data_IF_721551698556
#
_entry.id   IF_721551698556
#
_cell.length_a   1.000
_cell.length_b   1.000
_cell.length_c   1.000
_cell.angle_alpha   90.00
_cell.angle_beta   90.00
_cell.angle_gamma   90.00
#
_symmetry.space_group_name_H-M   'P 1'
#
loop_
_entity.id
_entity.type
_entity.pdbx_description
1 polymer ?
#
# COMPACT_ATOMS: atom_id res chain seq x y z
N UNK A 1 16.88 -0.31 -12.12
CA UNK A 1 15.96 0.37 -10.65
C UNK A 1 16.29 -0.75 -9.77
N UNK A 2 15.87 -0.16 -8.29
CA UNK A 2 15.39 -1.15 -7.16
C UNK A 2 14.22 -1.21 -6.51
N UNK A 3 13.54 -2.07 -6.16
CA UNK A 3 12.11 -1.86 -5.62
C UNK A 3 12.13 -2.67 -4.04
N UNK A 4 12.18 -2.11 -2.94
CA UNK A 4 12.14 -2.81 -1.88
C UNK A 4 10.72 -2.88 -0.90
N UNK A 5 10.74 -4.24 -0.74
CA UNK A 5 9.08 -4.76 0.05
C UNK A 5 8.32 -5.60 -1.59
N UNK A 6 9.39 -5.74 -2.63
CA UNK A 6 9.10 -6.13 -3.41
C UNK A 6 8.18 -7.86 -3.62
N UNK A 7 8.26 -8.55 -2.55
CA UNK A 7 7.63 -9.56 -2.62
C UNK A 7 6.23 -9.07 -1.81
N UNK A 8 5.83 -8.01 -1.59
CA UNK A 8 4.26 -7.47 -0.79
C UNK A 8 3.46 -7.52 -2.13
N UNK A 9 1.93 -6.94 -1.72
CA UNK A 9 0.95 -6.65 -2.72
C UNK A 9 1.83 -5.68 -3.48
N UNK A 10 1.58 -4.35 -3.26
CA UNK A 10 2.14 -3.49 -4.02
C UNK A 10 3.32 -3.80 -5.03
N UNK A 11 4.62 -4.15 -4.20
CA UNK A 11 5.53 -4.31 -4.60
C UNK A 11 5.59 -5.15 -6.26
N UNK A 12 5.15 -6.16 -5.81
CA UNK A 12 5.12 -7.19 -7.21
C UNK A 12 4.43 -6.42 -8.04
N UNK A 13 3.48 -6.00 -7.88
CA UNK A 13 2.29 -5.58 -9.39
C UNK A 13 3.38 -4.74 -9.60
N UNK A 14 3.97 -3.78 -9.04
CA UNK A 14 5.18 -2.98 -9.27
C UNK A 14 6.73 -3.34 -10.29
N UNK A 15 6.49 -4.42 -9.56
CA UNK A 15 7.97 -5.13 -10.60
C UNK A 15 7.29 -5.62 -11.94
N UNK A 16 6.14 -5.84 -11.56
CA UNK A 16 5.38 -6.53 -12.65
C UNK A 16 5.44 -5.55 -13.98
N UNK A 17 4.99 -4.40 -13.47
CA UNK A 17 4.29 -3.00 -14.32
C UNK A 17 5.81 -2.48 -15.03
N UNK A 18 6.56 -2.70 -14.16
CA UNK A 18 7.89 -1.72 -14.41
C UNK A 18 8.63 -2.80 -15.62
N UNK A 19 8.81 -4.34 -15.66
CA UNK A 19 9.31 -5.23 -15.88
C UNK A 19 8.30 -5.63 -18.02
N UNK A 20 7.27 -4.82 -17.47
CA UNK A 20 6.45 -4.88 -19.06
C UNK A 20 6.77 -3.52 -19.50
N UNK A 21 7.34 -2.64 -19.14
CA UNK A 21 7.84 -1.28 -19.77
C UNK A 21 8.92 -1.44 -19.68
N UNK A 22 10.12 -2.68 -19.72
CA UNK A 22 11.40 -3.02 -20.33
C UNK A 22 12.60 -2.33 -18.85
N UNK A 23 11.86 -2.19 -18.09
CA UNK A 23 12.73 -2.17 -16.98
C UNK A 23 13.82 -3.14 -16.84
N UNK A 24 14.95 -3.57 -16.11
CA UNK A 24 15.79 -4.26 -15.32
C UNK A 24 15.60 -4.08 -13.43
N UNK A 25 15.04 -4.86 -13.14
CA UNK A 25 14.43 -4.45 -11.51
C UNK A 25 14.88 -5.32 -10.86
N UNK A 26 15.27 -4.96 -9.60
CA UNK A 26 16.45 -5.69 -8.19
C UNK A 26 15.27 -5.64 -7.37
N UNK A 27 14.60 -6.75 -6.77
CA UNK A 27 13.51 -6.85 -5.73
C UNK A 27 14.19 -7.12 -4.56
N UNK A 28 13.89 -5.76 -3.64
CA UNK A 28 14.39 -6.37 -2.20
C UNK A 28 13.37 -7.20 -1.29
N UNK A 29 13.24 -7.80 -0.54
CA UNK A 29 12.12 -7.98 0.60
C UNK A 29 13.19 -9.18 1.31
N UNK A 30 12.37 -8.72 3.27
CA UNK A 30 12.80 -9.90 4.08
C UNK A 30 12.01 -10.91 4.41
N UNK A 31 10.62 -10.66 3.72
CA UNK A 31 9.77 -11.77 3.40
C UNK A 31 8.87 -11.96 4.64
N UNK A 32 9.02 -10.92 5.47
CA UNK A 32 8.41 -10.69 7.13
C UNK A 32 6.94 -10.19 6.71
N UNK A 33 6.44 -9.80 5.78
CA UNK A 33 4.95 -10.02 5.53
C UNK A 33 4.82 -9.91 3.71
N UNK A 34 5.58 -10.19 3.44
CA UNK A 34 5.45 -10.40 1.93
C UNK A 34 5.63 -11.78 1.62
N UNK A 35 5.50 -12.53 0.43
CA UNK A 35 5.80 -13.69 0.03
C UNK A 35 6.43 -13.93 -1.26
N UNK A 36 7.18 -14.91 -1.43
CA UNK A 36 7.73 -15.30 -2.60
C UNK A 36 7.28 -15.63 -3.94
N UNK A 37 5.61 -16.54 -3.52
CA UNK A 37 4.48 -16.86 -4.23
C UNK A 37 3.73 -15.51 -5.40
N UNK A 38 3.99 -14.17 -4.45
CA UNK A 38 3.88 -13.12 -5.01
C UNK A 38 4.89 -12.69 -6.58
N UNK A 39 6.07 -13.21 -6.48
CA UNK A 39 7.11 -12.67 -7.70
C UNK A 39 7.31 -14.25 -7.95
N UNK A 40 6.71 -15.41 -8.31
CA UNK A 40 6.86 -16.84 -8.74
C UNK A 40 6.62 -16.62 -10.23
N UNK A 41 5.88 -15.90 -10.77
CA UNK A 41 5.65 -15.23 -12.20
C UNK A 41 6.60 -14.62 -12.67
N UNK A 42 7.30 -14.03 -12.15
CA UNK A 42 8.36 -13.15 -12.27
C UNK A 42 9.60 -14.32 -12.56
N UNK A 43 9.85 -15.31 -11.93
CA UNK A 43 10.75 -16.11 -12.18
C UNK A 43 10.98 -16.77 -13.66
N UNK A 44 12.43 -16.60 -14.11
CA UNK A 44 12.68 -16.45 -15.05
C UNK A 44 12.72 -15.47 -16.33
N UNK A 45 12.21 -14.39 -15.80
CA UNK A 45 12.87 -13.17 -16.40
C UNK A 45 14.43 -12.68 -16.39
N UNK A 46 15.05 -12.90 -17.12
CA UNK A 46 15.88 -12.52 -17.21
C UNK A 46 16.74 -11.24 -16.52
N UNK A 47 15.47 -9.93 -16.89
CA UNK A 47 15.48 -8.37 -16.17
C UNK A 47 15.26 -8.49 -14.68
N UNK A 48 14.29 -9.64 -14.19
CA UNK A 48 13.93 -9.45 -12.62
C UNK A 48 15.36 -10.60 -11.87
N UNK A 49 15.85 -9.96 -10.57
CA UNK A 49 16.36 -10.08 -9.44
C UNK A 49 15.75 -10.07 -8.48
N UNK A 50 15.78 -10.91 -8.08
CA UNK A 50 15.32 -10.87 -6.45
C UNK A 50 16.39 -10.79 -5.14
N UNK A 51 16.64 -10.37 -4.21
CA UNK A 51 17.56 -10.26 -3.24
C UNK A 51 16.82 -10.29 -1.25
N UNK A 52 17.33 -11.45 -0.99
CA UNK A 52 16.16 -11.56 0.60
C UNK A 52 17.30 -10.49 0.93
N UNK A 53 16.39 -9.21 1.55
CA UNK A 53 17.43 -8.36 2.43
C UNK A 53 16.17 -7.50 3.30
N UNK A 54 16.61 -7.45 4.05
CA UNK A 54 16.31 -6.46 5.27
C UNK A 54 16.96 -5.14 5.16
N UNK A 55 16.62 -4.01 4.81
CA UNK A 55 16.55 -2.73 4.61
C UNK A 55 17.51 -2.01 5.75
N UNK A 56 16.76 -2.38 6.69
CA UNK A 56 17.09 -2.31 8.28
C UNK A 56 18.52 -2.48 8.46
N UNK A 57 19.19 -3.62 7.80
CA UNK A 57 20.80 -3.66 7.66
C UNK A 57 21.65 -2.54 6.59
N UNK A 58 22.54 -2.80 6.65
CA UNK A 58 23.55 -2.39 5.52
C UNK A 58 23.52 -3.27 4.43
N UNK A 59 23.59 -2.73 2.82
CA UNK A 59 23.37 -3.28 2.08
C UNK A 59 23.94 -2.82 0.79
N UNK A 60 24.40 -3.32 -0.53
CA UNK A 60 25.22 -2.53 -1.25
C UNK A 60 24.50 -3.00 -2.70
N UNK A 61 24.19 -2.33 -3.54
CA UNK A 61 24.29 -2.26 -4.92
C UNK A 61 25.09 -2.48 -6.21
N UNK A 62 25.99 -3.30 -6.39
CA UNK A 62 27.02 -2.86 -7.64
C UNK A 62 26.88 -2.99 -8.81
N UNK A 63 25.47 -2.83 -9.10
CA UNK A 63 25.12 -2.25 -10.65
C UNK A 63 24.48 -0.73 -10.65
N UNK A 64 24.46 -0.06 -11.64
CA UNK A 64 23.45 1.08 -11.98
C UNK A 64 22.27 0.88 -11.46
N UNK A 65 21.64 1.80 -10.79
CA UNK A 65 20.48 2.43 -9.81
C UNK A 65 20.05 3.81 -10.77
N UNK A 66 19.17 3.88 -11.65
CA UNK A 66 18.52 5.02 -12.39
C UNK A 66 17.08 5.23 -10.98
N UNK A 67 16.49 4.54 -10.37
CA UNK A 67 15.32 4.51 -9.81
C UNK A 67 15.04 3.36 -8.31
N UNK A 68 14.95 4.14 -7.80
CA UNK A 68 14.70 3.70 -6.00
C UNK A 68 13.65 3.80 -5.85
N UNK A 69 12.45 2.51 -5.56
CA UNK A 69 11.16 2.91 -5.00
C UNK A 69 11.09 2.03 -4.02
N UNK A 70 11.38 3.06 -2.84
CA UNK A 70 10.91 2.51 -1.22
C UNK A 70 9.47 2.49 -0.66
N UNK A 71 8.95 0.91 -0.69
CA UNK A 71 8.03 0.26 -0.34
C UNK A 71 8.16 -0.45 0.60
N UNK A 72 9.24 -0.87 1.21
CA UNK A 72 9.25 -1.61 2.31
C UNK A 72 8.86 -1.49 3.41
N UNK A 73 7.82 -1.59 4.28
CA UNK A 73 6.79 -1.44 5.86
C UNK A 73 6.03 -2.34 5.69
N UNK A 74 5.88 -3.26 6.83
CA UNK A 74 4.32 -3.69 7.24
C UNK A 74 2.97 -2.83 7.13
N UNK A 75 2.32 -3.01 6.24
CA UNK A 75 1.06 -1.74 5.75
C UNK A 75 0.46 -2.05 6.85
N UNK A 76 -0.39 -3.28 7.14
CA UNK A 76 -2.04 -3.51 8.28
C UNK A 76 -1.79 -3.30 9.39
N UNK A 77 -3.02 -2.76 9.73
CA UNK A 77 -2.89 -2.46 11.67
C UNK A 77 -2.38 -3.50 12.05
N UNK A 78 -2.96 -4.94 11.92
CA UNK A 78 -2.41 -5.95 12.70
C UNK A 78 -1.23 -6.08 12.76
N UNK A 79 -0.30 -5.92 11.54
CA UNK A 79 1.34 -6.25 11.07
C UNK A 79 2.20 -5.37 11.69
N UNK A 80 1.63 -4.08 11.49
CA UNK A 80 2.71 -2.97 12.40
C UNK A 80 2.35 -2.43 14.08
N UNK A 81 1.36 -3.29 14.06
CA UNK A 81 0.62 -3.08 15.61
C UNK A 81 1.55 -4.29 16.67
N UNK A 82 2.14 -5.80 15.55
CA UNK A 82 2.54 -6.94 15.73
C UNK A 82 4.14 -6.42 16.04
N UNK A 83 4.64 -5.84 15.08
CA UNK A 83 5.73 -5.75 14.60
C UNK A 83 6.66 -4.12 14.97
N UNK A 84 5.95 -3.09 16.11
CA UNK A 84 6.44 -1.99 16.00
C UNK A 84 7.90 -1.38 16.03
N UNK A 85 8.61 -2.03 16.77
CA UNK A 85 10.14 -1.56 16.85
C UNK A 85 10.44 -2.24 15.71
N UNK A 86 10.21 -2.79 14.51
CA UNK A 86 10.93 -3.44 13.31
C UNK A 86 9.88 -1.97 12.26
N UNK A 87 8.81 -1.77 12.47
CA UNK A 87 8.00 -0.77 12.13
C UNK A 87 8.64 0.40 12.24
N UNK A 88 8.98 1.28 13.12
CA UNK A 88 9.72 2.07 13.57
C UNK A 88 11.06 2.32 12.52
N UNK A 89 12.27 1.10 12.89
CA UNK A 89 13.13 1.17 11.82
C UNK A 89 13.41 0.90 10.53
N UNK A 90 12.41 0.27 9.78
CA UNK A 90 12.13 0.41 8.56
C UNK A 90 12.20 1.72 7.90
N UNK A 91 11.19 2.68 8.32
CA UNK A 91 10.85 3.66 8.16
C UNK A 91 11.72 4.59 8.57
N UNK A 92 12.92 4.56 9.74
CA UNK A 92 13.43 5.06 9.45
C UNK A 92 15.21 5.01 9.27
N UNK A 93 15.62 3.92 9.98
CA UNK A 93 16.77 3.24 9.10
C UNK A 93 17.07 2.61 7.58
N UNK A 94 15.87 2.20 7.35
CA UNK A 94 15.71 1.36 5.99
C UNK A 94 15.53 3.02 5.21
N UNK A 95 15.08 3.80 5.64
CA UNK A 95 14.56 5.19 4.67
C UNK A 95 16.32 5.88 5.07
N UNK A 96 17.02 5.59 5.34
CA UNK A 96 18.37 6.09 5.59
C UNK A 96 19.16 5.87 4.52
N UNK A 97 19.26 3.91 4.90
CA UNK A 97 20.05 3.00 3.93
C UNK A 97 19.59 3.13 2.28
N UNK A 98 18.26 3.43 1.81
CA UNK A 98 17.96 3.60 0.27
C UNK A 98 18.01 4.91 -0.42
N UNK A 99 17.68 5.83 0.64
CA UNK A 99 18.38 7.74 0.05
C UNK A 99 19.55 6.89 0.27
N UNK A 100 20.16 6.61 1.19
CA UNK A 100 22.01 6.80 0.49
C UNK A 100 22.44 5.88 -0.44
N UNK A 101 21.81 4.62 -0.80
CA UNK A 101 21.94 4.23 -2.02
C UNK A 101 21.68 5.00 -3.21
N UNK A 102 20.12 5.51 -3.32
CA UNK A 102 19.69 6.80 -4.49
C UNK A 102 21.23 7.75 -4.33
N UNK A 103 21.18 8.09 -3.44
CA UNK A 103 22.53 9.69 -3.80
C UNK A 103 23.14 9.10 -4.06
N UNK A 104 24.27 7.81 -4.04
CA UNK A 104 25.40 7.24 -4.26
C UNK A 104 25.57 6.60 -5.59
N UNK A 105 24.21 6.69 -6.16
CA UNK A 105 23.99 5.74 -7.71
C UNK A 105 23.53 7.37 -8.44
N UNK A 106 22.72 8.13 -7.83
CA UNK A 106 22.55 9.65 -8.57
C UNK A 106 21.06 9.22 -9.23
N UNK A 107 20.91 7.77 -8.18
CA UNK A 107 19.30 7.70 -8.92
C UNK A 107 18.22 8.36 -8.27
N UNK A 108 16.82 8.59 -8.99
CA UNK A 108 15.37 8.81 -8.65
C UNK A 108 15.04 8.26 -7.39
N UNK A 109 14.47 8.80 -6.10
CA UNK A 109 13.89 8.35 -5.28
C UNK A 109 12.34 8.44 -5.01
N UNK A 110 11.69 7.11 -4.93
CA UNK A 110 9.70 7.39 -4.96
C UNK A 110 10.33 7.02 -3.45
N UNK A 111 9.75 8.18 -1.79
CA UNK A 111 8.95 7.09 -1.01
C UNK A 111 7.53 6.47 -0.74
N UNK A 112 7.19 5.51 -0.49
CA UNK A 112 5.71 5.19 -0.31
C UNK A 112 5.40 5.37 1.12
N UNK A 113 4.96 6.80 1.06
CA UNK A 113 4.30 7.35 1.91
C UNK A 113 2.56 6.97 2.26
N UNK A 114 2.26 7.41 2.75
CA UNK A 114 0.29 6.64 3.74
C UNK A 114 -0.76 7.55 3.58
N UNK A 115 -2.00 7.78 3.63
CA UNK A 115 -2.94 8.88 4.32
C UNK A 115 -2.87 9.09 5.72
N UNK A 116 -2.21 7.50 5.98
CA UNK A 116 -2.29 8.00 7.94
C UNK A 116 -1.38 8.93 8.50
N UNK A 117 -0.47 9.57 7.47
CA UNK A 117 0.52 11.10 7.77
C UNK A 117 -0.48 12.00 8.31
N UNK A 118 -1.76 12.28 8.02
CA UNK A 118 -3.05 12.75 7.80
C UNK A 118 -3.51 12.81 9.30
N UNK A 119 -3.63 11.80 9.76
CA UNK A 119 -4.09 11.29 11.47
C UNK A 119 -5.68 11.34 11.27
N UNK A 120 -6.19 11.90 12.17
CA UNK A 120 -7.51 11.98 12.31
C UNK A 120 -8.05 13.36 11.95
N UNK A 121 -8.07 13.18 10.37
CA UNK A 121 -8.29 14.85 9.78
C UNK A 121 -9.32 15.72 10.26
N UNK A 122 -8.80 17.11 10.49
CA UNK A 122 -9.94 18.26 10.53
C UNK A 122 -10.44 19.06 9.34
N UNK A 123 -9.94 18.12 8.13
CA UNK A 123 -10.13 19.08 6.93
C UNK A 123 -10.80 18.07 5.95
N UNK A 124 -11.23 18.00 5.16
CA UNK A 124 -12.17 17.15 4.03
C UNK A 124 -12.91 17.85 3.03
N UNK A 125 -12.34 17.12 1.46
CA UNK A 125 -11.00 15.92 1.64
C UNK A 125 -9.77 16.46 2.38
N UNK A 126 -8.55 15.74 2.14
CA UNK A 126 -7.01 15.79 2.80
C UNK A 126 -6.15 15.78 1.19
N UNK A 127 -6.05 17.65 1.05
CA UNK A 127 -4.99 17.58 0.19
C UNK A 127 -3.70 17.72 0.90
N UNK A 128 -2.38 17.77 0.03
CA UNK A 128 -1.40 17.34 0.55
C UNK A 128 -0.39 18.89 1.09
N UNK A 129 -1.28 19.75 1.49
CA UNK A 129 -0.60 21.07 2.13
C UNK A 129 -1.49 20.79 3.27
N UNK A 130 -1.86 19.80 3.92
CA UNK A 130 -2.57 19.47 5.31
C UNK A 130 -1.48 19.12 6.05
N UNK A 131 -1.12 19.49 7.32
CA UNK A 131 -0.21 18.89 7.77
C UNK A 131 -0.72 17.62 8.55
N UNK A 132 -1.59 17.02 9.27
CA UNK A 132 -2.29 16.10 9.93
C UNK A 132 -2.64 16.66 10.79
N UNK A 133 -3.10 15.46 12.10
CA UNK A 133 -3.47 15.87 13.30
C UNK A 133 -3.43 14.40 14.00
N UNK A 134 -1.86 13.83 14.15
CA UNK A 134 -1.64 13.05 14.70
C UNK A 134 -1.33 12.65 16.07
N UNK A 135 -1.75 11.48 17.09
CA UNK A 135 -1.33 11.32 18.06
C UNK A 135 0.12 10.17 18.19
N UNK A 136 1.39 11.12 18.54
CA UNK A 136 2.71 10.71 18.29
C UNK A 136 2.92 9.58 19.62
N UNK A 137 2.22 9.03 20.60
CA UNK A 137 2.68 8.49 21.83
C UNK A 137 1.00 7.38 21.79
N UNK A 138 0.31 7.15 20.76
CA UNK A 138 -0.67 6.34 20.94
C UNK A 138 -0.56 4.89 19.66
N UNK A 139 -1.47 3.63 19.70
CA UNK A 139 -0.97 2.82 19.72
C UNK A 139 -0.59 2.47 18.38
N UNK A 140 -1.20 3.48 17.63
CA UNK A 140 -0.93 3.73 16.06
C UNK A 140 0.55 4.88 15.93
N UNK A 141 1.03 4.73 16.77
CA UNK A 141 2.19 5.79 16.46
C UNK A 141 3.78 5.27 16.14
N UNK A 142 3.57 3.77 15.94
CA UNK A 142 5.11 3.61 15.59
C UNK A 142 4.64 3.44 13.83
N UNK A 143 3.74 3.46 13.40
CA UNK A 143 3.23 3.51 11.83
C UNK A 143 3.29 5.16 11.13
N UNK A 144 2.13 5.75 12.41
CA UNK A 144 2.40 7.01 11.51
C UNK A 144 3.25 7.98 11.96
N UNK A 145 4.07 7.88 13.00
CA UNK A 145 4.86 8.76 13.00
C UNK A 145 6.82 8.37 11.95
N UNK A 146 6.49 7.18 12.07
CA UNK A 146 7.71 6.58 11.30
C UNK A 146 7.47 7.05 9.80
N UNK A 147 5.91 7.05 9.55
CA UNK A 147 5.79 7.44 7.89
C UNK A 147 6.33 9.24 7.61
N UNK A 148 6.24 9.90 8.40
CA UNK A 148 6.11 11.29 9.05
C UNK A 148 7.85 11.44 8.86
N UNK A 149 8.28 10.62 9.57
CA UNK A 149 10.07 10.83 9.82
C UNK A 149 10.34 10.52 8.31
N UNK A 150 9.83 9.56 7.45
CA UNK A 150 10.90 9.03 6.57
C UNK A 150 10.29 9.85 5.48
N UNK A 151 9.06 10.81 5.37
CA UNK A 151 8.78 12.01 4.46
C UNK A 151 9.88 13.45 4.53
N UNK A 152 9.72 13.64 6.24
CA UNK A 152 10.78 14.46 6.88
C UNK A 152 12.41 14.33 6.30
N UNK A 153 12.81 12.76 7.04
CA UNK A 153 14.09 12.69 6.30
C UNK A 153 14.19 12.78 4.64
N UNK A 154 13.07 12.33 4.00
CA UNK A 154 13.45 12.59 2.22
C UNK A 154 13.45 13.73 1.25
N UNK A 155 12.68 14.48 2.21
CA UNK A 155 12.91 15.64 2.07
C UNK A 155 13.91 16.80 2.31
N UNK A 156 14.73 16.30 3.39
CA UNK A 156 15.82 16.89 3.87
C UNK A 156 16.84 16.12 3.02
N UNK A 157 16.88 15.13 2.44
CA UNK A 157 17.88 14.66 1.10
C UNK A 157 17.71 15.47 0.28
N UNK A 158 16.45 15.98 -0.12
CA UNK A 158 15.79 16.62 -1.61
C UNK A 158 16.75 17.96 -1.26
N UNK A 159 16.39 18.64 -0.06
CA UNK A 159 16.68 20.35 0.20
C UNK A 159 18.33 20.13 -0.14
N UNK A 160 19.13 19.27 0.76
CA UNK A 160 20.69 18.97 1.08
C UNK A 160 21.48 19.01 0.46
N UNK A 161 20.93 17.81 -0.69
CA UNK A 161 21.66 17.08 -1.78
C UNK A 161 21.28 17.12 -2.87
N UNK A 162 20.23 17.67 -3.40
CA UNK A 162 19.53 18.08 -4.77
C UNK A 162 18.66 16.59 -5.40
N UNK A 163 18.64 15.85 -4.32
CA UNK A 163 18.46 14.49 -4.99
C UNK A 163 17.10 14.63 -5.71
N UNK A 164 16.77 13.82 -6.50
CA UNK A 164 15.50 13.72 -7.02
C UNK A 164 14.40 13.08 -6.59
N UNK A 165 13.96 13.23 -5.21
CA UNK A 165 13.48 12.71 -4.01
C UNK A 165 11.87 13.34 -4.28
N UNK A 166 10.94 11.97 -4.01
CA UNK A 166 9.64 12.09 -4.23
C UNK A 166 8.54 11.43 -3.39
N UNK A 167 7.73 11.49 -3.19
CA UNK A 167 6.74 11.30 -2.05
C UNK A 167 5.51 10.97 -2.40
N UNK A 168 4.59 9.22 -2.56
CA UNK A 168 3.38 9.18 -2.93
C UNK A 168 2.94 8.96 -1.80
N UNK A 169 1.77 9.80 -1.17
CA UNK A 169 0.71 9.30 -0.18
C UNK A 169 -0.33 8.40 -0.74
N UNK A 170 -0.36 6.96 -0.10
CA UNK A 170 -1.60 6.33 -0.42
C UNK A 170 -2.20 6.16 -0.03
N UNK A 171 -3.56 6.14 -0.59
CA UNK A 171 -4.66 5.58 -0.08
C UNK A 171 -5.11 4.39 0.04
N UNK A 172 -6.22 4.10 1.11
CA UNK A 172 -6.54 2.46 1.04
C UNK A 172 -6.47 2.47 -0.58
N UNK A 173 -5.97 0.96 -0.52
CA UNK A 173 -5.55 0.48 -2.02
C UNK A 173 -6.15 -1.30 -1.69
N UNK A 174 -6.95 -1.76 -2.71
CA UNK A 174 -7.17 -3.32 -2.55
C UNK A 174 -6.61 -3.83 -3.93
N UNK A 175 -7.13 -5.62 -3.87
CA UNK A 175 -6.48 -6.12 -5.56
C UNK A 175 -6.05 -7.53 -5.00
N UNK A 176 -5.75 -8.08 -6.12
CA UNK A 176 -5.06 -9.59 -5.80
C UNK A 176 -3.88 -9.30 -5.48
N UNK A 177 -2.90 -10.44 -4.48
CA UNK A 177 -2.10 -10.54 -3.80
C UNK A 177 -1.98 -10.19 -2.35
N UNK A 178 -3.06 -9.79 -1.67
CA UNK A 178 -3.48 -8.93 -0.69
C UNK A 178 -4.18 -10.09 0.02
N UNK A 179 -3.20 -10.32 1.83
CA UNK A 179 -3.25 -11.70 2.30
C UNK A 179 -4.75 -11.86 2.71
N UNK A 180 -5.43 -13.04 3.19
CA UNK A 180 -6.89 -13.35 4.02
C UNK A 180 -6.56 -12.55 5.39
N UNK A 181 -5.34 -13.04 6.23
CA UNK A 181 -5.20 -12.81 7.61
C UNK A 181 -5.03 -11.11 7.35
N UNK A 182 -4.74 -10.39 6.75
CA UNK A 182 -4.04 -8.87 6.35
C UNK A 182 -4.63 -8.29 7.45
N UNK A 183 -5.88 -8.08 7.95
CA UNK A 183 -7.15 -7.07 8.84
C UNK A 183 -7.86 -5.90 8.48
N UNK A 184 -7.49 -5.14 6.83
CA UNK A 184 -8.06 -4.83 6.29
C UNK A 184 -9.39 -5.23 6.08
N UNK A 185 -10.55 -4.27 5.87
CA UNK A 185 -11.69 -4.77 5.47
C UNK A 185 -12.03 -5.27 4.42
N UNK A 186 -11.38 -4.86 3.37
CA UNK A 186 -11.83 -5.43 2.20
C UNK A 186 -11.33 -7.40 2.11
N UNK A 187 -9.74 -7.36 2.58
CA UNK A 187 -9.45 -8.91 2.44
C UNK A 187 -10.30 -9.42 3.57
N UNK A 188 -10.93 -9.05 4.73
CA UNK A 188 -11.57 -9.50 5.73
C UNK A 188 -13.10 -9.67 5.31
N UNK A 189 -13.70 -8.80 4.94
CA UNK A 189 -15.25 -9.15 4.06
C UNK A 189 -15.10 -10.03 2.71
N UNK A 190 -13.82 -10.18 1.90
CA UNK A 190 -14.18 -11.23 0.69
C UNK A 190 -13.89 -12.80 1.66
N UNK A 191 -12.78 -12.52 2.78
CA UNK A 191 -12.49 -14.29 3.27
C UNK A 191 -14.19 -14.24 3.87
N UNK A 192 -14.55 -13.70 4.74
CA UNK A 192 -15.57 -14.14 5.24
C UNK A 192 -17.16 -14.50 4.28
N UNK A 193 -17.05 -14.04 3.12
CA UNK A 193 -18.26 -14.14 2.58
C UNK A 193 -17.67 -15.16 1.68
N UNK A 194 -16.73 -15.77 1.35
CA UNK A 194 -16.01 -16.84 0.72
C UNK A 194 -16.33 -18.14 1.64
N UNK A 195 -16.15 -17.94 3.06
CA UNK A 195 -16.26 -19.20 4.31
C UNK A 195 -17.43 -19.44 4.88
N UNK A 196 -18.14 -18.60 3.96
CA UNK A 196 -19.96 -18.81 4.33
C UNK A 196 -20.04 -18.41 6.08
N UNK A 197 -19.15 -17.50 6.29
CA UNK A 197 -19.37 -16.79 7.79
C UNK A 197 -19.67 -15.17 8.20
N UNK A 198 -20.39 -14.42 9.06
CA UNK A 198 -20.96 -13.32 9.32
C UNK A 198 -19.65 -12.30 9.28
N UNK A 199 -20.00 -10.96 8.49
CA UNK A 199 -19.56 -10.07 7.61
C UNK A 199 -19.30 -8.81 9.03
N UNK A 200 -17.90 -8.62 9.70
CA UNK A 200 -17.72 -8.19 10.89
C UNK A 200 -17.71 -6.58 10.30
N UNK A 201 -18.66 -5.91 10.63
CA UNK A 201 -18.89 -4.71 10.82
C UNK A 201 -18.51 -3.46 11.99
N UNK A 202 -17.53 -2.65 11.99
CA UNK A 202 -17.30 -2.19 13.25
C UNK A 202 -18.21 -0.85 13.25
N UNK A 203 -18.39 -0.47 14.53
CA UNK A 203 -19.73 0.49 14.37
C UNK A 203 -20.91 0.38 13.75
N UNK A 204 -22.17 1.38 13.45
CA UNK A 204 -23.24 1.04 12.56
C UNK A 204 -23.13 1.04 11.18
N UNK A 205 -21.88 0.90 10.49
CA UNK A 205 -21.07 0.18 9.08
C UNK A 205 -21.59 1.93 8.42
N UNK A 206 -22.48 3.15 9.14
CA UNK A 206 -22.18 3.97 7.76
C UNK A 206 -21.44 4.88 7.58
N UNK A 207 -20.51 4.96 8.40
CA UNK A 207 -18.90 5.39 8.23
C UNK A 207 -18.33 5.34 6.54
N UNK A 208 -17.77 6.22 5.54
CA UNK A 208 -17.28 6.07 4.63
C UNK A 208 -15.81 6.04 4.46
N UNK A 209 -15.25 5.43 3.52
CA UNK A 209 -13.75 4.80 3.16
C UNK A 209 -13.90 5.27 1.73
N UNK A 210 -12.91 5.23 1.23
CA UNK A 210 -12.55 5.22 -0.12
C UNK A 210 -11.26 4.22 -0.14
N UNK A 211 -11.71 3.51 -1.71
CA UNK A 211 -11.25 2.47 -2.04
C UNK A 211 -10.01 2.36 -3.73
N UNK A 212 -9.03 2.60 -3.71
CA UNK A 212 -8.46 2.84 -5.31
C UNK A 212 -8.21 0.77 -5.33
N UNK A 213 -8.42 0.63 -6.80
CA UNK A 213 -7.69 -0.11 -7.86
C UNK A 213 -6.22 -0.41 -7.34
N UNK A 214 -5.83 -1.52 -7.44
CA UNK A 214 -3.99 -1.96 -7.51
C UNK A 214 -3.69 -1.26 -8.93
N UNK A 215 -4.66 -1.43 -9.72
CA UNK A 215 -3.93 -1.30 -11.51
C UNK A 215 -3.94 0.38 -11.54
N UNK A 216 -4.97 1.23 -11.14
CA UNK A 216 -5.10 2.80 -11.25
C UNK A 216 -4.00 3.08 -10.25
N UNK A 217 -3.46 2.45 -8.87
CA UNK A 217 -2.42 3.21 -8.15
C UNK A 217 -0.96 2.87 -8.67
N UNK A 218 -0.91 1.75 -9.08
CA UNK A 218 0.28 1.69 -10.08
C UNK A 218 0.49 2.49 -11.03
N UNK A 219 -0.70 2.48 -11.56
CA UNK A 219 0.02 3.56 -13.16
C UNK A 219 0.10 4.99 -12.73
N UNK A 220 -0.62 5.29 -11.53
CA UNK A 220 -0.18 6.59 -10.76
C UNK A 220 1.05 6.59 -10.27
N UNK A 221 1.63 5.65 -9.91
CA UNK A 221 2.79 5.19 -9.12
C UNK A 221 4.04 5.57 -10.15
N UNK A 222 3.66 4.86 -11.35
CA UNK A 222 4.40 4.64 -12.34
C UNK A 222 4.78 5.95 -12.90
N UNK A 223 3.92 6.84 -13.16
CA UNK A 223 4.34 8.25 -13.53
C UNK A 223 4.66 8.82 -12.58
N UNK A 224 4.42 8.95 -11.74
CA UNK A 224 4.90 9.68 -10.29
C UNK A 224 6.70 9.28 -10.29
N UNK A 225 7.03 8.34 -10.67
CA UNK A 225 8.44 8.01 -10.59
C UNK A 225 8.97 8.21 -12.15
N UNK A 226 7.96 8.28 -12.96
CA UNK A 226 8.83 7.96 -13.92
C UNK A 226 8.90 9.92 -15.23
N UNK A 227 8.01 10.44 -14.28
CA UNK A 227 7.77 11.98 -15.36
C UNK A 227 8.96 12.88 -15.08
N UNK A 228 9.57 13.79 -15.55
CA UNK A 228 10.60 14.89 -15.41
C UNK A 228 10.07 15.73 -14.64
N UNK A 229 10.35 16.93 -13.78
CA UNK A 229 10.05 17.67 -13.37
C UNK A 229 9.50 17.77 -11.85
N UNK A 230 9.41 16.64 -11.70
CA UNK A 230 8.92 16.43 -10.06
C UNK A 230 9.90 16.21 -8.84
N UNK A 231 10.77 16.55 -9.14
CA UNK A 231 11.77 16.61 -8.03
C UNK A 231 11.53 17.28 -6.71
N UNK A 232 11.00 16.91 -5.30
CA UNK A 232 10.74 17.39 -4.11
C UNK A 232 9.19 17.54 -4.48
N UNK A 233 8.29 16.77 -4.99
CA UNK A 233 6.92 16.27 -5.04
C UNK A 233 6.14 15.78 -4.22
N UNK A 234 5.14 16.24 -3.36
CA UNK A 234 4.32 15.04 -2.91
C UNK A 234 2.97 14.91 -3.64
N UNK A 235 2.79 13.72 -3.55
CA UNK A 235 0.79 13.45 -4.34
C UNK A 235 0.46 12.64 -3.94
N UNK A 236 -1.01 12.97 -3.45
CA UNK A 236 -2.37 12.14 -3.17
C UNK A 236 -2.34 10.97 -4.08
N UNK A 237 -2.36 9.35 -4.12
CA UNK A 237 -2.76 8.83 -4.87
C UNK A 237 -4.06 8.17 -4.36
N UNK A 238 -5.12 7.77 -4.46
CA UNK A 238 -6.40 7.19 -4.16
C UNK A 238 -7.87 7.48 -5.26
N UNK A 239 -8.97 6.83 -4.88
CA UNK A 239 -10.05 6.78 -4.97
C UNK A 239 -11.02 8.18 -4.72
N UNK A 240 -10.98 9.37 -5.06
CA UNK A 240 -12.02 10.41 -4.09
C UNK A 240 -13.07 9.98 -4.35
N UNK A 241 -13.68 8.23 -4.48
CA UNK A 241 -15.20 7.87 -4.19
C UNK A 241 -15.14 7.81 -3.31
N UNK A 242 -16.59 7.69 -2.25
CA UNK A 242 -16.76 7.21 -0.83
C UNK A 242 -17.34 6.49 -1.13
N UNK A 243 -17.35 5.08 -0.21
CA UNK A 243 -18.78 4.12 0.34
C UNK A 243 -18.65 4.12 1.52
N UNK A 244 -20.03 3.67 1.80
CA UNK A 244 -20.20 3.10 2.74
C UNK A 244 -19.68 1.53 3.53
N UNK A 245 -19.30 0.84 4.74
CA UNK A 245 -18.99 -0.38 4.89
C UNK A 245 -19.75 -1.53 4.70
N UNK A 246 -21.60 -0.76 4.92
CA UNK A 246 -22.79 -1.36 4.45
C UNK A 246 -23.10 -1.99 2.84
N UNK A 247 -22.49 -0.61 1.76
CA UNK A 247 -22.50 -0.41 0.59
C UNK A 247 -21.65 -1.77 0.46
N UNK A 248 -20.37 -1.66 0.89
CA UNK A 248 -19.25 -2.49 0.33
C UNK A 248 -19.52 -4.16 0.89
N UNK A 249 -20.26 -4.40 1.97
CA UNK A 249 -20.94 -5.77 2.42
C UNK A 249 -21.82 -5.77 1.74
N UNK A 250 -22.50 -5.08 0.96
CA UNK A 250 -23.30 -5.46 -0.10
C UNK A 250 -22.81 -6.14 -1.35
N UNK A 251 -22.24 -5.19 -1.72
CA UNK A 251 -21.43 -5.76 -3.27
C UNK A 251 -20.60 -6.77 -3.07
N UNK A 252 -19.47 -7.28 -1.83
CA UNK A 252 -18.84 -8.52 -1.90
C UNK A 252 -19.89 -9.59 -1.71
N UNK A 253 -21.14 -9.60 -0.76
CA UNK A 253 -22.23 -10.22 -0.77
C UNK A 253 -22.45 -10.80 -2.34
N UNK A 254 -22.95 -10.10 -3.02
CA UNK A 254 -23.63 -9.88 -4.14
C UNK A 254 -22.48 -10.51 -5.38
N UNK A 255 -21.02 -10.45 -5.36
CA UNK A 255 -20.11 -10.99 -5.75
C UNK A 255 -19.89 -12.48 -5.47
N UNK A 256 -20.17 -12.80 -4.32
CA UNK A 256 -19.83 -14.20 -4.18
C UNK A 256 -21.30 -14.93 -4.26
N UNK A 257 -22.65 -14.46 -4.11
CA UNK A 257 -23.52 -15.10 -4.06
C UNK A 257 -24.17 -15.85 -3.14
N UNK A 258 -23.51 -15.69 -2.13
CA UNK A 258 -23.83 -16.16 -0.58
C UNK A 258 -23.97 -14.95 0.34
N UNK A 259 -25.22 -14.44 0.45
CA UNK A 259 -25.23 -13.17 1.50
C UNK A 259 -25.32 -13.74 2.74
N UNK A 260 -23.93 -13.63 3.81
CA UNK A 260 -23.49 -13.61 4.56
C UNK A 260 -24.43 -12.59 6.02
N UNK A 261 -24.88 -12.89 7.11
CA UNK A 261 -24.91 -12.13 8.71
C UNK A 261 -24.39 -10.99 8.44
N UNK A 262 -24.92 -9.85 8.56
CA UNK A 262 -24.30 -8.80 9.41
C UNK A 262 -23.95 -8.90 10.60
N UNK A 263 -22.38 -8.67 11.36
CA UNK A 263 -22.63 -8.85 12.88
C UNK A 263 -21.77 -7.43 13.15
N UNK A 264 -22.63 -6.52 14.00
CA UNK A 264 -22.04 -5.06 14.88
C UNK A 264 -20.94 -5.26 15.82
N UNK A 265 -19.50 -4.77 15.68
CA UNK A 265 -18.54 -5.01 15.97
C UNK A 265 -18.74 -3.37 17.14
N UNK A 266 -17.55 -3.07 18.03
CA UNK A 266 -17.01 -1.85 18.49
C UNK A 266 -15.90 -1.34 17.64
N UNK A 267 -16.11 0.19 17.43
CA UNK A 267 -14.95 0.85 16.90
C UNK A 267 -13.53 0.42 17.39
N UNK A 268 -13.00 0.41 16.09
CA UNK A 268 -11.15 0.43 17.07
C UNK A 268 -10.72 1.32 17.41
N UNK A 269 -10.14 1.53 18.59
CA UNK A 269 -9.48 2.67 19.02
C UNK A 269 -8.58 3.29 17.98
N UNK A 270 -8.85 4.87 17.51
CA UNK A 270 -8.11 5.47 16.76
C UNK A 270 -8.23 5.53 15.35
N UNK A 271 -8.87 4.59 15.18
CA UNK A 271 -9.73 4.77 13.63
C UNK A 271 -10.69 5.72 13.28
N UNK A 272 -9.75 6.33 11.84
CA UNK A 272 -10.40 7.78 11.78
C UNK A 272 -11.57 7.63 10.92
N UNK A 273 -12.72 8.30 11.20
CA UNK A 273 -14.05 8.25 10.97
C UNK A 273 -14.27 8.15 9.36
N UNK A 274 -13.52 9.25 8.88
CA UNK A 274 -13.45 9.28 7.03
C UNK A 274 -12.30 10.00 6.70
N UNK A 275 -11.73 9.35 5.69
CA UNK A 275 -10.62 9.52 4.72
C UNK A 275 -11.19 9.24 3.03
N UNK A 276 -11.04 11.07 2.60
CA UNK A 276 -11.14 11.25 0.73
C UNK A 276 -9.86 12.01 0.50
N UNK A 277 -9.38 10.68 -0.51
CA UNK A 277 -7.84 12.12 -1.07
C UNK A 277 -8.73 13.04 -1.92
N UNK A 278 -8.14 14.33 -1.89
CA UNK A 278 -8.03 15.49 -2.57
C UNK A 278 -6.99 14.97 -4.04
N UNK A 279 -7.31 14.63 -5.31
CA UNK A 279 -6.21 13.91 -6.18
C UNK A 279 -6.09 15.37 -7.30
N UNK A 280 -6.46 16.22 -7.04
CA UNK A 280 -6.45 17.64 -8.17
C UNK A 280 -5.16 17.51 -8.55
N UNK A 281 -4.13 17.44 -7.50
CA UNK A 281 -2.95 17.56 -7.92
C UNK A 281 -2.45 16.15 -9.09
N UNK A 282 -2.38 15.31 -8.74
CA UNK A 282 -2.19 14.19 -9.11
C UNK A 282 -3.15 14.23 -10.85
N UNK A 283 -4.40 14.42 -11.20
CA UNK A 283 -4.74 14.58 -12.13
C UNK A 283 -4.20 15.93 -13.15
N UNK A 284 -3.43 17.17 -12.38
CA UNK A 284 -2.92 18.30 -13.15
C UNK A 284 -1.52 17.66 -13.55
N UNK A 285 -0.52 17.58 -12.74
CA UNK A 285 0.42 16.95 -12.65
C UNK A 285 1.11 15.02 -13.68
N UNK A 286 0.40 14.71 -13.25
CA UNK A 286 0.34 13.36 -14.25
C UNK A 286 -0.86 12.75 -14.97
N UNK A 287 -1.77 13.67 -15.42
CA UNK A 287 -3.02 13.48 -15.99
C UNK A 287 -3.62 12.21 -15.70
N UNK A 288 -3.58 11.65 -14.47
CA UNK A 288 -3.94 10.29 -13.68
C UNK A 288 -5.58 10.90 -12.85
N UNK A 289 -6.37 9.83 -12.83
CA UNK A 289 -7.35 9.80 -12.03
C UNK A 289 -7.57 8.13 -12.18
N UNK A 290 -8.30 7.51 -11.02
CA UNK A 290 -8.79 5.98 -10.93
C UNK A 290 -10.01 6.33 -11.95
N UNK A 291 -9.90 4.71 -12.99
CA UNK A 291 -10.77 4.08 -14.16
C UNK A 291 -11.28 3.01 -14.01
N UNK A 292 -10.65 2.37 -12.84
CA UNK A 292 -11.99 0.69 -12.39
C UNK A 292 -13.10 1.19 -11.17
N UNK A 293 -14.24 0.83 -11.70
CA UNK A 293 -15.20 0.73 -10.76
C UNK A 293 -14.96 0.20 -9.92
N UNK A 294 -15.44 0.34 -8.30
CA UNK A 294 -14.94 -0.67 -7.32
C UNK A 294 -15.66 -1.83 -7.16
N UNK A 295 -16.83 -2.30 -8.04
CA UNK A 295 -17.89 -3.66 -8.30
C UNK A 295 -16.48 -4.07 -9.24
N UNK A 296 -16.40 -3.88 -9.95
CA UNK A 296 -14.91 -4.50 -11.17
C UNK A 296 -13.76 -4.78 -10.03
N UNK A 297 -13.07 -4.16 -9.74
CA UNK A 297 -12.17 -4.33 -8.86
C UNK A 297 -11.97 -5.33 -7.67
N UNK A 298 -13.35 -5.41 -7.15
CA UNK A 298 -14.20 -6.20 -6.01
C UNK A 298 -14.40 -7.68 -6.46
N UNK A 299 -14.19 -8.08 -7.72
CA UNK A 299 -14.80 -8.65 -8.80
C UNK A 299 -13.37 -9.45 -9.12
N UNK A 300 -12.69 -9.03 -9.36
CA UNK A 300 -11.19 -9.36 -9.53
C UNK A 300 -10.45 -9.65 -8.45
N UNK A 301 -10.51 -9.12 -7.64
CA UNK A 301 -10.01 -9.54 -6.20
C UNK A 301 -10.85 -10.72 -5.67
N UNK A 302 -12.16 -10.98 -5.41
CA UNK A 302 -13.02 -12.06 -5.80
C UNK A 302 -12.45 -13.24 -5.75
N UNK A 303 -12.26 -13.32 -7.21
CA UNK A 303 -11.54 -14.33 -8.50
C UNK A 303 -10.53 -14.82 -7.63
N UNK A 304 -9.42 -13.70 -7.45
CA UNK A 304 -8.22 -13.90 -6.54
C UNK A 304 -8.26 -15.00 -5.47
N UNK A 305 -9.09 -14.35 -4.85
CA UNK A 305 -8.81 -14.96 -3.40
C UNK A 305 -9.50 -16.38 -3.42
N UNK A 306 -10.42 -16.30 -4.06
CA UNK A 306 -10.85 -17.82 -4.43
C UNK A 306 -10.11 -19.09 -4.90
N UNK A 307 -8.98 -18.09 -6.13
CA UNK A 307 -8.08 -19.27 -6.45
C UNK A 307 -6.82 -19.57 -5.61
N UNK A 308 -6.47 -18.70 -4.28
CA UNK A 308 -5.38 -19.14 -3.73
C UNK A 308 -5.82 -19.81 -2.13
N UNK A 309 -7.60 -19.64 -2.19
CA UNK A 309 -8.32 -19.92 -0.58
C UNK A 309 -8.35 -21.65 -0.99
N UNK A 310 -7.64 -22.74 -0.57
CA UNK A 310 -7.88 -24.01 -0.40
C UNK A 310 -9.76 -23.80 -0.29
N UNK A 311 -10.08 -24.36 -1.01
CA UNK A 311 -11.56 -25.00 -0.54
C UNK A 311 -12.01 -25.73 0.31
N UNK A 312 -12.36 -24.87 1.80
CA UNK A 312 -12.62 -25.89 2.88
C UNK A 312 -14.08 -27.30 2.34
N UNK A 313 -12.77 -28.04 2.15
CA UNK A 313 -13.67 -29.64 2.26
C UNK A 313 -14.49 -29.74 3.23
N UNK A 314 -15.55 -29.60 3.10
CA UNK A 314 -16.60 -30.28 4.23
C UNK A 314 -16.71 -31.44 4.31
N UNK A 315 -15.67 -31.73 5.22
CA UNK A 315 -16.11 -32.99 6.22
C UNK A 315 -16.93 -33.05 7.14
N UNK A 316 -18.26 -33.13 6.88
CA UNK A 316 -19.10 -33.31 7.92
C UNK A 316 -18.82 -34.78 8.40
N UNK A 317 -18.14 -35.02 9.35
CA UNK A 317 -18.22 -36.49 9.35
C UNK A 317 -19.64 -37.04 10.71
N UNK A 318 -20.11 -37.75 10.18
CA UNK A 318 -21.88 -38.15 10.58
C UNK A 318 -21.34 -38.73 11.81
#
# INVERSE_FOLDING_TARGET
MVITGAAGFLGSHLCECFLKRDWRVLGLDNLLTGTAQNLAHLAGDARFRFMRQDVTTPFFVDVPVDLVLHFACPASPRDYLRHPIHTLKVDSVGTLHTLGLAKAHRARYLLASTSEVYGDPHVHPQPESYWGHVNPIGPRSAYDEAKRFAEALTMAYHRAHRLDARIVRIFNTYGPRMRAGDGRVIPQFITHALSGIPLPVHGDGRQTRSFCFVDDLVEGIYRLATYEGLAGEVFNLGNPEEVTLLELAEIVTSLVGTPPDVVHLALPQDDPTRRQPDIRKAQAGLGWTPTVPLREGLRRTIEWFASVTPAQSSQVSA
#
